data_IF_787594193103
#
_entry.id   IF_787594193103
#
_cell.length_a   1.000
_cell.length_b   1.000
_cell.length_c   1.000
_cell.angle_alpha   90.00
_cell.angle_beta   90.00
_cell.angle_gamma   90.00
#
_symmetry.space_group_name_H-M   'P 1'
#
loop_
_entity.id
_entity.type
_entity.pdbx_description
1 polymer ?
#
# COMPACT_ATOMS: atom_id res chain seq x y z
N UNK A 1 -18.23 15.14 -15.28
CA UNK A 1 -17.61 14.00 -14.65
C UNK A 1 -18.85 14.24 -12.76
N UNK A 2 -19.16 13.25 -12.62
CA UNK A 2 -20.20 13.02 -11.17
C UNK A 2 -19.46 14.19 -10.32
N UNK A 3 -20.17 14.40 -9.42
CA UNK A 3 -20.11 14.89 -7.95
C UNK A 3 -18.97 13.79 -7.00
N UNK A 4 -20.02 12.82 -7.17
CA UNK A 4 -19.15 11.68 -5.98
C UNK A 4 -17.66 11.58 -6.90
N UNK A 5 -16.85 11.31 -8.34
CA UNK A 5 -16.28 11.21 -8.40
C UNK A 5 -15.20 12.16 -8.73
N UNK A 6 -15.35 13.25 -8.45
CA UNK A 6 -14.59 15.06 -7.87
C UNK A 6 -14.32 14.76 -6.11
N UNK A 7 -14.77 14.06 -5.50
CA UNK A 7 -15.20 13.86 -4.43
C UNK A 7 -14.34 13.25 -3.71
N UNK A 8 -14.14 11.68 -4.22
CA UNK A 8 -12.98 10.41 -4.18
C UNK A 8 -12.31 11.14 -4.59
N UNK A 9 -11.90 11.52 -5.85
CA UNK A 9 -10.28 12.17 -6.61
C UNK A 9 -9.77 13.05 -5.62
N UNK A 10 -10.92 13.87 -4.84
CA UNK A 10 -10.23 14.82 -3.42
C UNK A 10 -9.67 14.37 -2.50
N UNK A 11 -10.50 13.19 -2.29
CA UNK A 11 -10.01 11.70 -0.85
C UNK A 11 -8.60 11.37 -1.13
N UNK A 12 -8.61 10.53 -2.84
CA UNK A 12 -7.57 9.44 -3.06
C UNK A 12 -6.70 10.60 -3.00
N UNK A 13 -6.48 11.82 -3.91
CA UNK A 13 -5.09 12.66 -3.93
C UNK A 13 -4.82 12.55 -2.32
N UNK A 14 -6.13 13.16 -1.62
CA UNK A 14 -5.51 13.29 -0.32
C UNK A 14 -4.72 12.22 0.67
N UNK A 15 -5.28 11.30 0.30
CA UNK A 15 -4.40 10.05 0.38
C UNK A 15 -3.11 9.25 -0.24
N UNK A 16 -2.92 9.66 -1.66
CA UNK A 16 -1.89 9.66 -2.00
C UNK A 16 -0.84 10.78 -1.88
N UNK A 17 -1.02 12.01 -1.93
CA UNK A 17 -0.03 12.80 -0.64
C UNK A 17 0.28 12.49 0.29
N UNK A 18 -0.50 11.51 1.03
CA UNK A 18 -0.31 11.10 2.33
C UNK A 18 1.24 10.31 2.66
N UNK A 19 1.22 9.41 1.02
CA UNK A 19 2.68 8.89 0.65
C UNK A 19 3.94 9.60 0.23
N UNK A 20 3.54 10.66 0.10
CA UNK A 20 4.53 12.03 -0.41
C UNK A 20 5.03 12.73 1.26
N UNK A 21 4.30 12.98 2.34
CA UNK A 21 4.70 13.45 3.60
C UNK A 21 5.07 12.39 4.24
N UNK A 22 5.12 10.91 4.00
CA UNK A 22 5.91 10.10 4.74
C UNK A 22 7.44 10.35 4.17
N UNK A 23 7.56 9.64 2.79
CA UNK A 23 8.85 10.16 2.06
C UNK A 23 9.36 11.82 2.40
N UNK A 24 9.05 12.68 2.53
CA UNK A 24 9.56 13.76 2.91
C UNK A 24 9.85 13.80 4.43
N UNK A 25 9.41 12.89 5.27
CA UNK A 25 9.63 13.22 6.65
C UNK A 25 11.28 12.32 6.19
N UNK A 26 11.81 11.30 5.81
CA UNK A 26 12.71 10.44 5.74
C UNK A 26 13.93 11.59 5.11
N UNK A 27 13.38 12.36 4.27
CA UNK A 27 14.43 13.96 3.68
C UNK A 27 14.91 14.25 4.48
N UNK A 28 13.62 15.36 5.45
CA UNK A 28 13.64 16.33 6.30
C UNK A 28 14.56 16.13 7.97
N UNK A 29 14.50 14.48 7.89
CA UNK A 29 15.33 14.34 9.15
C UNK A 29 15.95 13.39 8.86
N UNK A 30 17.07 12.70 9.94
CA UNK A 30 17.92 11.60 9.76
C UNK A 30 17.24 10.36 9.60
N UNK A 31 17.48 9.43 8.30
CA UNK A 31 17.14 8.28 7.53
C UNK A 31 16.71 7.45 8.82
N UNK A 32 15.47 6.79 9.04
CA UNK A 32 15.26 5.52 9.63
C UNK A 32 16.00 4.27 9.55
N UNK A 33 16.25 3.64 10.89
CA UNK A 33 17.06 2.36 10.37
C UNK A 33 16.67 1.51 10.05
N UNK A 34 16.45 0.36 9.48
CA UNK A 34 16.04 -0.97 8.81
C UNK A 34 15.15 -1.29 10.15
N UNK A 35 15.17 -1.28 11.38
CA UNK A 35 14.41 -1.78 12.40
C UNK A 35 12.85 -0.70 12.86
N UNK A 36 13.09 0.11 12.51
CA UNK A 36 12.49 1.52 12.55
C UNK A 36 11.51 1.44 11.78
N UNK A 37 12.34 1.00 10.17
CA UNK A 37 11.60 0.59 9.02
C UNK A 37 10.51 -0.88 9.08
N UNK A 38 11.03 -1.60 9.65
CA UNK A 38 10.08 -2.95 9.91
C UNK A 38 8.97 -2.23 11.12
N UNK A 39 9.05 -1.36 12.27
CA UNK A 39 8.26 -1.00 12.92
C UNK A 39 7.12 -0.31 12.29
N UNK A 40 7.26 0.53 12.00
CA UNK A 40 6.70 1.60 10.58
C UNK A 40 5.94 0.14 9.79
N UNK A 41 6.53 -0.97 9.15
CA UNK A 41 5.70 -1.67 8.08
C UNK A 41 4.97 -2.32 9.60
N UNK A 42 4.98 -2.85 9.90
CA UNK A 42 4.10 -3.41 10.97
C UNK A 42 2.77 -2.85 11.67
N UNK A 43 3.18 -1.75 12.18
CA UNK A 43 1.99 -0.72 12.54
C UNK A 43 1.32 -0.62 11.15
N UNK A 44 2.25 -0.17 9.78
CA UNK A 44 0.80 -0.18 9.01
C UNK A 44 -0.15 -1.20 7.91
N UNK A 45 0.63 -2.56 8.88
CA UNK A 45 0.08 -3.69 8.05
C UNK A 45 -1.14 -4.16 9.33
N UNK A 46 -0.57 -3.39 10.54
CA UNK A 46 -2.07 -3.23 11.29
C UNK A 46 -3.15 -2.19 10.60
N UNK A 47 -2.67 -1.30 10.40
CA UNK A 47 -3.88 -0.25 9.99
C UNK A 47 -4.59 -1.07 9.32
N UNK A 48 -3.41 -1.48 7.91
CA UNK A 48 -4.86 -2.13 6.51
C UNK A 48 -5.46 -3.66 6.91
N UNK A 49 -4.70 -4.10 7.64
CA UNK A 49 -5.79 -5.41 8.19
C UNK A 49 -6.73 -5.35 9.15
N UNK A 50 -6.90 -4.16 10.11
CA UNK A 50 -8.49 -3.49 10.27
C UNK A 50 -9.13 -2.59 9.91
N UNK A 51 -8.80 -2.49 8.51
CA UNK A 51 -9.55 -2.13 7.62
C UNK A 51 -10.35 -2.61 6.99
N UNK A 52 -9.17 -3.94 5.94
CA UNK A 52 -9.76 -5.25 5.75
C UNK A 52 -10.92 -6.34 6.43
N UNK A 53 -10.58 -6.55 7.68
CA UNK A 53 -11.15 -7.28 8.11
C UNK A 53 -12.36 -6.91 8.93
N UNK A 54 -11.96 -5.67 10.12
CA UNK A 54 -13.06 -5.40 10.43
C UNK A 54 -14.07 -4.08 9.77
N UNK A 55 -13.97 -3.62 8.91
CA UNK A 55 -14.30 -2.30 7.97
C UNK A 55 -15.15 -2.96 7.14
N UNK A 56 -13.88 -3.41 5.66
CA UNK A 56 -14.69 -3.87 4.57
C UNK A 56 -15.42 -5.32 4.50
N UNK A 57 -14.71 -6.15 4.82
CA UNK A 57 -15.30 -7.53 4.82
C UNK A 57 -16.30 -7.86 5.63
N UNK A 58 -15.90 -7.09 6.74
CA UNK A 58 -17.34 -6.94 8.22
C UNK A 58 -18.92 -6.65 7.40
N UNK A 59 -18.65 -5.16 6.63
CA UNK A 59 -19.74 -4.66 6.00
C UNK A 59 -20.19 -5.20 4.89
N UNK A 60 -19.62 -6.12 4.29
CA UNK A 60 -19.74 -6.78 3.12
C UNK A 60 -20.61 -7.86 3.38
N UNK A 61 -19.98 -8.72 4.54
CA UNK A 61 -20.75 -9.77 4.88
C UNK A 61 -21.92 -9.54 5.73
N UNK A 62 -22.32 -8.51 6.56
CA UNK A 62 -23.73 -7.72 7.36
C UNK A 62 -24.49 -7.01 5.49
N UNK A 63 -24.11 -6.61 5.00
CA UNK A 63 -25.03 -6.40 3.60
C UNK A 63 -25.48 -7.64 3.06
N UNK A 64 -24.65 -8.26 2.69
CA UNK A 64 -25.05 -9.21 1.12
C UNK A 64 -24.84 -10.59 1.77
N UNK A 65 -24.67 -11.21 3.04
CA UNK A 65 -24.66 -12.24 4.00
C UNK A 65 -23.81 -12.65 3.64
N UNK A 66 -23.01 -14.01 4.87
CA UNK A 66 -21.66 -14.58 4.94
C UNK A 66 -21.60 -15.29 4.09
N UNK A 67 -22.25 -15.88 2.80
CA UNK A 67 -21.98 -16.88 2.10
C UNK A 67 -21.54 -15.26 1.16
N UNK A 68 -22.24 -14.66 0.39
CA UNK A 68 -21.98 -14.05 -0.92
C UNK A 68 -20.66 -12.88 -0.55
N UNK A 69 -20.49 -12.44 0.96
CA UNK A 69 -19.34 -11.96 1.33
C UNK A 69 -17.95 -12.52 1.36
N UNK A 70 -17.83 -13.71 1.74
CA UNK A 70 -16.90 -14.32 1.52
C UNK A 70 -16.29 -14.47 0.44
N UNK A 71 -17.94 -14.76 -0.18
CA UNK A 71 -17.50 -15.28 -2.29
C UNK A 71 -16.43 -14.29 -2.78
N UNK A 72 -16.71 -12.94 -2.72
CA UNK A 72 -15.96 -11.58 -3.07
C UNK A 72 -14.97 -11.88 -1.99
N UNK A 73 -14.58 -11.39 -0.95
CA UNK A 73 -13.36 -11.33 -0.39
C UNK A 73 -12.60 -12.21 -1.31
N UNK A 74 -12.77 -13.20 -0.97
CA UNK A 74 -11.98 -14.48 -1.66
C UNK A 74 -11.72 -14.38 -3.16
N UNK A 75 -12.67 -13.78 -3.74
CA UNK A 75 -12.50 -13.96 -5.44
C UNK A 75 -11.65 -12.19 -5.69
N UNK A 76 -11.81 -11.39 -4.80
CA UNK A 76 -10.58 -10.45 -4.63
C UNK A 76 -9.09 -11.04 -4.26
N UNK A 77 -9.00 -11.63 -3.15
CA UNK A 77 -7.72 -12.43 -2.74
C UNK A 77 -7.47 -12.99 -4.49
N UNK A 78 -7.64 -13.93 -5.18
CA UNK A 78 -7.15 -14.82 -5.74
C UNK A 78 -7.10 -14.35 -7.35
N UNK A 79 -8.26 -12.87 -7.22
CA UNK A 79 -7.79 -12.04 -8.67
C UNK A 79 -6.37 -11.68 -8.28
N UNK A 80 -6.09 -10.70 -7.34
CA UNK A 80 -4.68 -10.34 -6.70
C UNK A 80 -3.74 -10.94 -6.94
N UNK A 81 -3.66 -12.46 -6.12
CA UNK A 81 -2.65 -13.66 -6.77
C UNK A 81 -2.29 -13.98 -7.54
N UNK A 82 -3.43 -13.82 -8.52
CA UNK A 82 -3.21 -13.85 -10.15
C UNK A 82 -2.52 -12.60 -10.75
N UNK A 83 -2.78 -11.49 -10.32
CA UNK A 83 -2.32 -10.58 -11.02
C UNK A 83 -0.45 -10.33 -10.61
N UNK A 84 -0.42 -10.83 -9.39
CA UNK A 84 1.04 -10.67 -8.43
C UNK A 84 1.50 -11.84 -9.28
N UNK A 85 1.39 -12.86 -9.59
CA UNK A 85 2.01 -13.84 -10.34
C UNK A 85 2.42 -13.57 -11.49
N UNK A 86 2.12 -12.43 -12.17
CA UNK A 86 2.81 -11.75 -13.39
C UNK A 86 3.93 -10.59 -13.38
N UNK A 87 3.93 -10.45 -12.44
CA UNK A 87 5.02 -9.81 -11.70
C UNK A 87 5.79 -10.35 -11.40
N UNK A 88 6.95 -9.97 -11.64
CA UNK A 88 8.48 -10.93 -11.66
C UNK A 88 9.29 -10.24 -10.05
N UNK A 89 8.84 -11.28 -9.29
CA UNK A 89 9.75 -11.09 -8.01
C UNK A 89 10.98 -10.16 -8.06
N UNK A 90 11.42 -9.72 -7.88
CA UNK A 90 12.88 -9.15 -7.65
C UNK A 90 13.55 -10.03 -7.45
N UNK A 91 14.65 -11.15 -8.39
CA UNK A 91 15.55 -12.08 -7.36
C UNK A 91 16.33 -11.16 -6.63
N UNK A 92 16.05 -10.82 -5.42
CA UNK A 92 17.11 -11.07 -4.09
C UNK A 92 18.71 -11.54 -4.64
N UNK A 93 19.33 -11.94 -5.49
CA UNK A 93 20.55 -12.57 -5.44
C UNK A 93 21.22 -11.75 -4.21
N UNK A 94 21.07 -11.69 -3.20
CA UNK A 94 22.06 -11.53 -1.90
C UNK A 94 22.32 -12.99 -1.11
N UNK A 95 23.21 -13.78 -2.09
CA UNK A 95 24.39 -14.86 -1.89
C UNK A 95 25.46 -14.13 -2.64
N UNK A 96 26.86 -14.28 -1.32
CA UNK A 96 27.68 -14.63 -1.04
C UNK A 96 28.52 -15.25 -1.94
N UNK A 97 29.41 -14.21 -3.00
CA UNK A 97 30.47 -14.61 -3.39
C UNK A 97 31.80 -13.75 -3.29
N UNK A 98 31.88 -13.82 -1.76
CA UNK A 98 33.34 -14.05 -0.90
C UNK A 98 33.85 -15.01 -0.85
N UNK A 99 34.64 -15.60 -1.98
CA UNK A 99 35.24 -16.58 -1.84
C UNK A 99 35.22 -17.72 -3.23
N UNK A 100 36.00 -16.68 -4.49
CA UNK A 100 37.05 -17.64 -5.39
C UNK A 100 37.73 -16.86 -5.65
N UNK A 101 39.26 -16.72 -5.40
CA UNK A 101 40.39 -16.18 -5.55
C UNK A 101 40.07 -16.66 -7.13
N UNK A 102 40.58 -15.77 -8.52
CA UNK A 102 41.33 -15.68 -9.20
C UNK A 102 41.66 -14.60 -9.85
N UNK A 103 43.19 -14.17 -9.78
CA UNK A 103 43.97 -13.37 -10.86
C UNK A 103 43.06 -13.72 -12.22
N UNK A 104 42.81 -12.49 -13.15
CA UNK A 104 43.80 -12.62 -13.88
C UNK A 104 43.17 -11.16 -14.74
N UNK A 105 44.28 -10.25 -15.36
CA UNK A 105 44.71 -9.37 -16.40
C UNK A 105 43.22 -9.14 -17.47
N UNK A 106 42.67 -7.76 -17.04
CA UNK A 106 42.05 -6.95 -17.97
C UNK A 106 41.38 -5.95 -17.72
N UNK A 107 41.56 -4.99 -16.69
CA UNK A 107 40.99 -4.08 -15.53
C UNK A 107 39.72 -3.20 -16.29
N UNK A 108 39.85 -3.00 -17.55
CA UNK A 108 39.10 -1.99 -18.03
C UNK A 108 37.23 -2.41 -18.46
N UNK A 109 36.94 -3.55 -19.07
CA UNK A 109 36.04 -4.20 -19.91
C UNK A 109 35.31 -4.45 -18.75
N UNK A 110 35.83 -5.34 -17.34
CA UNK A 110 35.08 -5.76 -16.60
C UNK A 110 34.20 -5.24 -15.34
N UNK A 111 35.21 -4.51 -14.75
CA UNK A 111 34.61 -3.07 -14.47
C UNK A 111 33.56 -1.83 -14.61
N UNK A 112 33.31 -2.37 -15.79
CA UNK A 112 32.01 -1.54 -16.59
C UNK A 112 31.07 -2.48 -16.89
N UNK A 113 31.33 -3.54 -16.86
CA UNK A 113 30.01 -5.06 -16.65
C UNK A 113 29.65 -5.02 -15.62
N UNK A 114 30.49 -5.02 -14.43
CA UNK A 114 29.92 -5.31 -12.77
C UNK A 114 29.52 -3.57 -12.43
N UNK A 115 29.88 -2.72 -13.13
CA UNK A 115 28.84 -1.47 -13.01
C UNK A 115 27.47 -1.19 -13.09
N UNK A 116 27.64 -1.80 -14.83
CA UNK A 116 26.50 -1.83 -15.24
C UNK A 116 25.45 -3.27 -14.70
N UNK A 117 25.79 -4.22 -14.40
CA UNK A 117 24.92 -4.97 -13.62
C UNK A 117 24.62 -4.49 -12.39
N UNK A 118 25.25 -4.12 -11.39
CA UNK A 118 24.96 -3.18 -10.35
C UNK A 118 23.78 -2.82 -10.34
N UNK A 119 24.25 -1.54 -11.57
CA UNK A 119 22.81 -0.35 -11.84
C UNK A 119 21.79 -0.80 -12.37
N UNK A 120 21.86 -2.24 -13.58
CA UNK A 120 20.06 -3.00 -13.16
C UNK A 120 19.92 -3.37 -12.08
N UNK A 121 20.22 -4.30 -11.60
CA UNK A 121 19.94 -4.75 -10.22
C UNK A 121 18.76 -3.81 -9.29
N UNK A 122 20.16 -2.76 -9.31
CA UNK A 122 19.41 -1.74 -8.42
C UNK A 122 18.33 -0.82 -8.98
N UNK A 123 18.17 -0.55 -10.42
CA UNK A 123 17.23 -0.31 -11.05
C UNK A 123 16.06 -1.47 -11.01
N UNK A 124 16.35 -2.87 -11.06
CA UNK A 124 15.64 -3.49 -10.80
C UNK A 124 14.67 -3.56 -9.40
N UNK A 125 15.66 -3.47 -8.49
CA UNK A 125 15.07 -3.53 -7.43
C UNK A 125 14.19 -2.18 -6.60
N UNK A 126 14.62 -1.24 -7.50
CA UNK A 126 13.76 0.04 -7.48
C UNK A 126 12.39 0.32 -8.15
N UNK A 127 12.49 -0.30 -9.34
CA UNK A 127 11.11 -0.28 -10.20
C UNK A 127 10.42 -1.50 -9.22
N UNK A 128 10.80 -3.04 -9.07
CA UNK A 128 9.83 -3.46 -7.77
C UNK A 128 9.60 -3.41 -6.78
N UNK A 129 9.76 -2.21 -6.31
CA UNK A 129 9.72 -1.53 -4.75
C UNK A 129 8.21 -0.67 -5.12
N UNK A 130 8.79 0.23 -6.21
CA UNK A 130 7.54 1.10 -6.63
C UNK A 130 6.47 0.55 -7.32
N UNK A 131 6.97 -0.56 -8.20
CA UNK A 131 5.72 -1.50 -9.25
C UNK A 131 4.79 -2.09 -8.00
N UNK A 132 5.81 -2.56 -6.90
CA UNK A 132 4.58 -3.36 -5.78
C UNK A 132 3.45 -2.32 -5.21
N UNK A 133 3.85 -1.38 -4.41
CA UNK A 133 3.68 0.10 -3.86
C UNK A 133 2.60 0.76 -4.97
N UNK A 134 2.86 0.91 -5.76
CA UNK A 134 1.96 0.77 -7.00
C UNK A 134 0.90 0.08 -7.15
N UNK A 135 0.60 -0.98 -6.64
CA UNK A 135 -0.21 -1.76 -6.69
C UNK A 135 -0.86 -2.27 -5.23
N UNK A 136 -0.40 -1.83 -4.08
CA UNK A 136 -0.88 -1.22 -2.66
C UNK A 136 -1.88 -0.16 -3.14
N UNK A 137 -1.62 0.82 -3.49
CA UNK A 137 -2.10 2.35 -3.36
C UNK A 137 -3.52 1.89 -4.37
N UNK A 138 -3.18 1.61 -5.54
CA UNK A 138 -4.45 1.46 -6.46
C UNK A 138 -5.69 0.70 -5.91
N UNK A 139 -5.27 -0.27 -5.01
CA UNK A 139 -6.61 -0.66 -4.29
C UNK A 139 -7.18 -0.06 -3.38
N UNK A 140 -6.11 0.98 -2.47
CA UNK A 140 -7.02 1.90 -1.77
C UNK A 140 -7.69 3.02 -2.41
N UNK A 141 -6.96 3.63 -3.68
CA UNK A 141 -8.13 4.35 -4.48
C UNK A 141 -9.53 3.52 -4.78
N UNK A 142 -9.66 2.48 -5.16
CA UNK A 142 -10.69 1.81 -5.73
C UNK A 142 -11.51 1.83 -4.24
N UNK A 143 -10.99 1.52 -2.97
CA UNK A 143 -11.72 1.34 -1.76
C UNK A 143 -12.43 2.75 -1.34
N UNK A 144 -11.04 4.24 -1.60
CA UNK A 144 -11.80 5.44 -1.34
C UNK A 144 -13.49 5.86 -2.74
N UNK A 145 -13.31 5.80 -4.25
CA UNK A 145 -14.27 5.45 -5.05
C UNK A 145 -15.21 4.97 -4.27
N UNK A 146 -15.15 3.65 -4.21
CA UNK A 146 -16.61 2.52 -3.82
C UNK A 146 -16.95 3.13 -2.33
N UNK A 147 -16.48 3.51 -1.70
CA UNK A 147 -16.96 3.91 -0.40
C UNK A 147 -17.68 5.81 -0.65
N UNK A 148 -17.09 6.20 -1.54
CA UNK A 148 -17.78 7.36 -1.84
C UNK A 148 -18.88 7.13 -2.41
N UNK A 149 -19.33 6.10 -3.73
CA UNK A 149 -20.39 5.87 -3.79
C UNK A 149 -21.50 5.36 -3.09
N UNK A 150 -21.18 4.96 -1.98
CA UNK A 150 -21.89 3.77 -0.60
C UNK A 150 -22.35 5.22 0.25
N UNK A 151 -21.48 6.38 0.36
CA UNK A 151 -21.88 7.63 0.76
C UNK A 151 -20.78 8.51 1.12
N UNK A 152 -20.95 10.08 1.46
CA UNK A 152 -19.41 11.04 1.56
C UNK A 152 -18.50 10.09 3.14
N UNK A 153 -19.54 9.95 3.70
CA UNK A 153 -19.16 9.57 5.43
C UNK A 153 -18.12 8.08 5.26
N UNK A 154 -18.87 7.16 4.60
CA UNK A 154 -17.91 5.92 4.38
C UNK A 154 -16.86 6.32 3.45
N UNK A 155 -16.36 7.69 2.45
CA UNK A 155 -15.21 7.68 1.92
C UNK A 155 -14.49 8.22 2.41
N UNK A 156 -15.04 9.04 3.30
CA UNK A 156 -14.00 10.02 4.19
C UNK A 156 -13.17 9.31 5.10
N UNK A 157 -14.29 8.18 5.96
CA UNK A 157 -13.73 7.11 6.92
C UNK A 157 -12.32 6.39 6.61
N UNK A 158 -12.16 5.90 5.06
CA UNK A 158 -11.59 4.69 4.38
C UNK A 158 -10.76 6.31 3.68
N UNK A 159 -11.02 7.36 2.98
CA UNK A 159 -9.52 8.05 2.52
C UNK A 159 -8.86 8.41 4.00
N UNK A 160 -9.35 8.65 5.17
CA UNK A 160 -8.52 8.99 6.67
C UNK A 160 -8.04 7.70 6.74
N UNK A 161 -8.61 6.83 6.81
CA UNK A 161 -8.00 5.88 7.45
C UNK A 161 -6.71 5.28 6.40
N UNK A 162 -7.15 5.37 5.12
CA UNK A 162 -5.83 5.40 3.73
C UNK A 162 -4.51 6.19 4.43
N UNK A 163 -4.97 7.52 4.71
CA UNK A 163 -3.98 8.62 4.94
C UNK A 163 -3.29 8.67 5.48
N UNK A 164 -3.89 7.63 6.78
CA UNK A 164 -3.17 7.25 8.02
C UNK A 164 -2.15 6.20 7.94
N UNK A 165 -2.19 5.22 7.25
CA UNK A 165 -1.48 4.11 6.33
C UNK A 165 -0.67 4.67 5.74
N UNK A 166 -0.55 5.88 4.89
CA UNK A 166 0.30 6.33 4.02
C UNK A 166 1.53 6.69 4.23
N UNK A 167 1.59 7.59 5.50
CA UNK A 167 2.57 8.04 6.21
C UNK A 167 3.57 7.10 6.54
N UNK A 168 3.61 6.06 7.31
CA UNK A 168 4.17 5.05 7.78
C UNK A 168 4.67 4.40 6.33
N UNK A 169 3.44 4.05 5.30
CA UNK A 169 3.93 3.27 4.34
C UNK A 169 5.15 4.40 2.68
N UNK A 170 5.08 5.81 2.86
CA UNK A 170 5.68 6.44 2.70
C UNK A 170 7.45 7.03 2.77
N UNK A 171 7.72 6.54 4.10
CA UNK A 171 8.29 6.21 4.18
C UNK A 171 9.28 4.91 4.11
N UNK A 172 8.35 4.28 4.29
CA UNK A 172 8.79 2.75 3.60
C UNK A 172 9.46 2.45 2.13
N UNK A 173 8.82 3.10 1.49
CA UNK A 173 9.45 3.62 -0.31
C UNK A 173 10.44 4.50 -0.25
N UNK A 174 10.21 5.44 0.32
CA UNK A 174 11.49 6.34 0.39
C UNK A 174 13.04 6.24 0.88
N UNK A 175 13.09 5.39 1.65
CA UNK A 175 13.98 4.73 2.45
C UNK A 175 14.92 3.75 1.33
N UNK A 176 14.61 2.83 1.30
CA UNK A 176 15.12 1.72 -0.09
C UNK A 176 15.44 2.90 -0.59
N UNK A 177 15.02 3.33 -1.69
CA UNK A 177 15.01 4.20 -2.82
C UNK A 177 16.20 5.11 -2.42
N UNK A 178 16.62 5.65 -1.50
CA UNK A 178 17.17 6.71 -0.73
C UNK A 178 18.77 5.68 -0.75
N UNK A 179 18.81 4.52 -0.10
CA UNK A 179 19.90 3.63 0.11
C UNK A 179 20.67 3.15 -1.40
N UNK A 180 19.52 3.14 -2.05
CA UNK A 180 20.03 2.32 -3.31
C UNK A 180 20.46 3.73 -4.01
N UNK A 181 20.05 4.77 -4.02
CA UNK A 181 20.20 6.01 -5.36
C UNK A 181 21.26 7.06 -4.34
N UNK A 182 21.62 7.52 -3.00
CA UNK A 182 21.99 7.95 -2.44
C UNK A 182 20.99 9.52 -2.70
N UNK A 183 20.42 9.42 -2.90
CA UNK A 183 19.42 11.02 -3.68
C UNK A 183 18.18 11.03 -2.94
N UNK A 184 17.91 12.05 -1.88
CA UNK A 184 16.89 12.45 -1.22
C UNK A 184 15.53 12.59 -2.13
N UNK A 185 16.25 13.14 -3.09
CA UNK A 185 15.16 14.36 -3.54
C UNK A 185 14.30 12.85 -4.94
N UNK A 186 15.68 11.85 -5.44
CA UNK A 186 14.80 10.77 -6.01
C UNK A 186 13.91 9.80 -5.27
N UNK A 187 14.60 9.73 -4.20
CA UNK A 187 13.25 9.08 -2.84
C UNK A 187 12.00 9.64 -2.99
N UNK A 188 12.06 11.21 -2.82
CA UNK A 188 10.83 11.83 -2.93
C UNK A 188 9.78 11.25 -4.06
N UNK A 189 10.65 11.76 -5.26
CA UNK A 189 9.60 11.60 -6.76
C UNK A 189 8.92 10.38 -6.75
N UNK A 190 9.72 9.18 -6.78
CA UNK A 190 9.13 8.24 -6.70
C UNK A 190 8.34 7.50 -5.38
N UNK A 191 8.36 8.06 -4.56
CA UNK A 191 7.27 7.96 -3.46
C UNK A 191 6.06 8.86 -3.50
N UNK A 192 5.98 9.91 -4.59
CA UNK A 192 5.01 10.41 -4.87
C UNK A 192 4.21 9.41 -5.95
N UNK A 193 5.16 9.40 -6.77
CA UNK A 193 4.64 8.84 -7.86
C UNK A 193 4.07 7.48 -7.74
N UNK A 194 4.39 6.93 -7.08
CA UNK A 194 3.77 5.95 -5.85
C UNK A 194 2.24 6.09 -5.68
N UNK A 195 2.04 6.56 -4.86
CA UNK A 195 0.93 7.90 -4.31
C UNK A 195 -0.39 8.54 -5.26
N UNK A 196 0.59 8.48 -6.18
CA UNK A 196 -0.76 8.51 -7.79
C UNK A 196 -1.25 7.79 -8.44
N UNK A 197 -1.24 5.98 -7.97
CA UNK A 197 -1.41 4.96 -8.03
C UNK A 197 -3.01 4.90 -7.45
N UNK A 198 -3.32 5.73 -6.51
CA UNK A 198 -4.80 5.71 -5.99
C UNK A 198 -5.61 6.64 -6.78
N UNK A 199 -5.24 7.76 -7.09
CA UNK A 199 -6.46 8.86 -7.51
C UNK A 199 -6.39 8.01 -9.32
N UNK A 200 -5.41 7.51 -9.65
CA UNK A 200 -5.55 6.73 -11.04
C UNK A 200 -6.43 5.71 -11.22
N UNK A 201 -6.23 4.76 -9.60
CA UNK A 201 -7.47 3.89 -9.26
C UNK A 201 -8.66 3.92 -9.22
N UNK A 202 -9.15 5.42 -8.53
CA UNK A 202 -10.62 6.05 -8.53
C UNK A 202 -10.80 6.59 -9.71
N UNK A 203 -9.90 6.43 -11.13
CA UNK A 203 -10.49 7.24 -12.73
C UNK A 203 -10.79 5.66 -13.28
N UNK A 204 -9.66 4.29 -13.26
CA UNK A 204 -9.85 3.50 -13.60
C UNK A 204 -11.19 3.26 -13.27
N UNK A 205 -11.27 2.77 -12.03
CA UNK A 205 -12.95 2.29 -11.39
C UNK A 205 -13.72 2.89 -11.80
N UNK A 206 -13.89 4.18 -11.55
CA UNK A 206 -15.07 5.46 -12.41
C UNK A 206 -15.24 4.75 -13.44
N UNK A 207 -14.12 4.89 -14.25
CA UNK A 207 -14.94 4.61 -15.84
C UNK A 207 -15.31 2.88 -16.24
N UNK A 208 -14.66 2.13 -15.54
CA UNK A 208 -14.87 0.53 -15.62
C UNK A 208 -16.68 0.42 -14.88
N UNK A 209 -17.04 1.32 -13.80
CA UNK A 209 -17.54 1.03 -12.98
C UNK A 209 -19.14 2.41 -13.39
N UNK A 210 -20.31 1.97 -13.34
CA UNK A 210 -21.40 3.45 -13.33
C UNK A 210 -21.57 3.95 -11.83
N UNK A 211 -21.31 5.37 -11.93
CA UNK A 211 -21.98 5.67 -10.13
C UNK A 211 -22.92 5.31 -9.56
N UNK A 212 -23.87 4.51 -10.64
CA UNK A 212 -25.13 3.80 -10.04
C UNK A 212 -25.16 2.76 -10.31
N UNK A 213 -24.25 1.86 -8.90
CA UNK A 213 -23.87 0.69 -9.08
C UNK A 213 -25.04 -0.40 -8.28
N UNK A 214 -25.40 -1.53 -8.61
CA UNK A 214 -26.54 -2.13 -7.63
C UNK A 214 -25.80 -2.37 -6.26
N UNK A 215 -26.68 -1.95 -5.05
CA UNK A 215 -25.94 -1.90 -3.63
C UNK A 215 -25.60 -3.07 -3.19
N UNK A 216 -26.21 -4.38 -3.82
CA UNK A 216 -25.55 -6.00 -3.52
C UNK A 216 -23.87 -5.75 -4.47
N UNK A 217 -23.92 -5.62 -5.21
CA UNK A 217 -22.47 -5.56 -6.38
C UNK A 217 -21.53 -4.07 -5.61
N UNK A 218 -22.09 -3.46 -5.20
CA UNK A 218 -21.56 -2.49 -4.42
C UNK A 218 -20.35 -2.81 -2.83
N UNK A 219 -21.19 -3.81 -2.25
CA UNK A 219 -20.85 -4.33 -0.67
C UNK A 219 -19.64 -5.39 -1.18
N UNK A 220 -20.34 -6.30 -2.62
CA UNK A 220 -19.59 -7.16 -3.50
C UNK A 220 -17.98 -6.89 -3.48
N UNK A 221 -17.74 -5.65 -4.56
CA UNK A 221 -16.86 -5.02 -4.67
C UNK A 221 -15.90 -4.66 -3.35
N UNK A 222 -16.41 -3.85 -2.60
CA UNK A 222 -15.75 -3.26 -1.29
C UNK A 222 -15.31 -4.44 -0.73
N UNK A 223 -15.76 -5.45 -0.43
CA UNK A 223 -15.72 -6.93 0.18
C UNK A 223 -14.31 -7.41 -0.67
N UNK A 224 -14.29 -7.42 -1.93
CA UNK A 224 -13.06 -7.95 -2.68
C UNK A 224 -12.21 -7.06 -2.68
N UNK A 225 -12.13 -5.73 -2.69
CA UNK A 225 -11.18 -4.71 -2.37
C UNK A 225 -10.89 -5.21 -0.83
N UNK A 226 -10.73 -5.18 0.29
CA UNK A 226 -10.55 -5.75 2.00
C UNK A 226 -9.88 -6.91 1.45
N UNK A 227 -10.39 -8.37 0.41
CA UNK A 227 -9.56 -9.42 0.36
C UNK A 227 -8.02 -9.09 -0.14
N UNK A 228 -7.96 -8.27 -1.56
CA UNK A 228 -7.20 -8.03 -2.12
C UNK A 228 -5.97 -7.03 -1.32
N UNK A 229 -6.89 -6.03 0.05
CA UNK A 229 -5.63 -5.42 0.71
C UNK A 229 -5.10 -6.64 1.97
N UNK A 230 -6.19 -7.11 2.32
CA UNK A 230 -5.65 -8.01 3.27
C UNK A 230 -4.11 -9.52 2.64
N UNK A 231 -4.44 -9.36 1.48
CA UNK A 231 -3.70 -10.63 0.39
C UNK A 231 -2.10 -9.54 0.46
N UNK A 232 -2.29 -8.27 0.06
CA UNK A 232 -0.90 -7.64 0.14
C UNK A 232 -0.39 -7.55 1.17
N UNK A 233 -1.13 -7.58 1.98
CA UNK A 233 -0.62 -6.79 3.83
C UNK A 233 0.09 -8.25 4.25
N UNK A 234 -0.36 -9.33 3.82
CA UNK A 234 -0.01 -10.54 4.89
C UNK A 234 1.22 -10.96 3.41
N UNK A 235 1.33 -10.80 2.22
CA UNK A 235 2.43 -11.25 1.47
C UNK A 235 3.55 -10.17 1.13
N UNK A 236 3.22 -9.20 1.57
CA UNK A 236 4.31 -7.77 1.62
C UNK A 236 4.71 -7.21 2.75
N UNK A 237 3.93 -6.71 3.29
CA UNK A 237 4.22 -5.70 4.18
C UNK A 237 4.87 -6.53 5.74
N UNK A 238 3.91 -7.30 5.56
CA UNK A 238 4.09 -8.32 7.35
C UNK A 238 5.44 -9.04 7.30
N UNK A 239 5.51 -9.85 6.06
CA UNK A 239 6.80 -10.10 6.31
C UNK A 239 7.92 -9.51 6.14
N UNK A 240 8.09 -8.29 5.62
CA UNK A 240 8.72 -6.91 5.81
C UNK A 240 9.44 -6.67 6.62
N UNK A 241 7.91 -6.57 7.62
CA UNK A 241 8.41 -6.27 9.38
C UNK A 241 9.23 -6.93 9.83
N UNK A 242 8.67 -8.55 9.71
CA UNK A 242 9.57 -9.91 10.37
C UNK A 242 10.76 -9.35 9.74
N UNK A 243 11.55 -9.33 8.81
CA UNK A 243 12.57 -9.35 8.14
C UNK A 243 13.39 -8.19 9.08
N UNK A 244 13.16 -6.76 9.35
CA UNK A 244 13.69 -5.67 9.16
C UNK A 244 13.81 -5.64 10.82
N UNK A 245 12.31 -6.01 11.41
CA UNK A 245 12.26 -5.95 12.88
C UNK A 245 12.30 -7.07 14.50
N UNK A 246 11.88 -8.20 13.55
CA UNK A 246 12.03 -9.33 13.80
C UNK A 246 10.86 -9.24 14.49
N UNK A 247 9.88 -10.88 14.14
CA UNK A 247 8.88 -10.94 14.58
C UNK A 247 8.04 -10.98 15.84
N UNK A 248 8.76 -10.61 17.19
CA UNK A 248 8.75 -10.49 18.55
C UNK A 248 8.05 -8.70 18.41
N UNK A 249 8.70 -7.90 17.61
CA UNK A 249 8.21 -6.78 17.58
C UNK A 249 7.47 -5.96 16.77
N UNK A 250 7.79 -6.84 15.45
CA UNK A 250 6.91 -6.43 13.85
C UNK A 250 5.36 -6.80 14.72
N UNK A 251 5.00 -7.73 15.50
CA UNK A 251 3.48 -8.09 15.94
C UNK A 251 3.12 -7.13 16.86
N UNK A 252 4.47 -6.63 17.85
CA UNK A 252 4.04 -5.62 18.63
C UNK A 252 3.07 -4.44 17.91
N UNK A 253 4.32 -4.02 17.21
CA UNK A 253 3.71 -3.02 16.02
C UNK A 253 2.40 -2.95 15.22
N UNK A 254 2.21 -3.84 14.89
CA UNK A 254 0.77 -4.97 14.17
C UNK A 254 -0.60 -4.37 14.77
N UNK A 255 -0.36 -5.18 16.39
CA UNK A 255 -1.42 -4.92 16.98
C UNK A 255 -1.27 -3.72 17.44
N UNK A 256 -0.28 -2.88 17.32
CA UNK A 256 -0.52 -1.39 18.48
C UNK A 256 -0.94 -0.65 17.31
N UNK A 257 -1.13 -0.85 15.80
CA UNK A 257 -1.81 -0.57 14.46
C UNK A 257 -3.04 -0.80 14.85
N UNK A 258 -3.58 -1.74 14.67
CA UNK A 258 -4.74 -2.32 14.57
C UNK A 258 -5.73 -1.58 15.83
N UNK A 259 -4.99 -1.32 17.24
CA UNK A 259 -5.82 -0.58 18.08
C UNK A 259 -5.99 0.71 17.64
N UNK A 260 -4.78 1.58 17.15
CA UNK A 260 -4.72 2.62 16.70
C UNK A 260 -6.04 2.75 15.47
N UNK A 261 -5.73 2.06 15.04
CA UNK A 261 -6.73 2.00 13.95
C UNK A 261 -8.45 1.79 14.51
N UNK A 262 -8.64 1.60 15.17
CA UNK A 262 -9.68 1.14 15.94
C UNK A 262 -10.44 2.19 16.76
N UNK A 263 -9.13 2.90 17.63
CA UNK A 263 -9.65 4.05 18.15
C UNK A 263 -9.41 5.31 16.90
N UNK A 264 -9.21 5.36 15.67
CA UNK A 264 -9.10 6.15 15.10
C UNK A 264 -10.72 6.14 14.54
N UNK A 265 -11.33 4.86 13.76
CA UNK A 265 -12.51 4.59 13.90
C UNK A 265 -13.68 5.55 14.50
N UNK A 266 -13.25 4.94 15.56
CA UNK A 266 -14.30 5.45 16.76
C UNK A 266 -14.59 6.64 17.10
N UNK A 267 -13.51 7.37 16.67
CA UNK A 267 -13.41 8.87 16.90
C UNK A 267 -13.88 9.27 15.70
N UNK A 268 -14.01 9.11 14.82
CA UNK A 268 -14.53 9.62 13.55
C UNK A 268 -15.62 9.49 13.79
N UNK A 269 -16.08 8.12 14.37
CA UNK A 269 -17.66 7.67 13.93
C UNK A 269 -18.73 8.46 15.09
N UNK A 270 -17.59 9.27 16.42
CA UNK A 270 -18.47 10.28 17.12
C UNK A 270 -18.42 11.74 16.39
N UNK A 271 -17.22 11.96 15.89
CA UNK A 271 -17.16 13.62 15.65
C UNK A 271 -17.50 13.88 14.44
N UNK A 272 -18.01 12.79 13.80
CA UNK A 272 -18.75 13.12 12.56
C UNK A 272 -20.52 12.92 12.56
N UNK A 273 -21.26 13.96 12.08
CA UNK A 273 -22.31 14.38 11.95
C UNK A 273 -23.22 13.11 11.24
N UNK A 274 -24.24 12.29 12.22
CA UNK A 274 -25.14 11.26 11.45
C UNK A 274 -25.86 11.79 10.12
N UNK A 275 -25.90 13.26 9.73
CA UNK A 275 -26.25 13.95 8.68
C UNK A 275 -25.79 13.44 7.38
N UNK A 276 -24.21 13.57 7.54
CA UNK A 276 -23.53 13.42 6.03
C UNK A 276 -23.97 12.19 5.55
N UNK A 277 -24.79 11.62 5.02
CA UNK A 277 -25.73 10.63 4.56
C UNK A 277 -25.86 11.30 3.17
N UNK A 278 -24.89 11.89 2.40
CA UNK A 278 -25.40 12.62 0.94
C UNK A 278 -25.21 11.06 0.13
#
# INVERSE_FOLDING_TARGET
MDSQVLVALALSLVGGLSTSIGALFVILNHAPNLKMLGLLQGFAAGLMLSISFLDLAHNALNSIGFLKGNLWFFAGVLFFAFVVSFIPEPTVVARTDENNRQKDDDGSGKDLMRKHRRQVLFSGIITAIVTGISLHNFPEGMAVFLGSIKGLRVGLNLALAIALHNIPEGVAVALPIYFATESKWQAFKLATLSGFAEPLGVIIVAYLFPSSLDPEILEGLLGAVGGVMAFLTLHEMLPLAFDYAGQKQAVKAVFLGMAFMSASLYFLEISLPKEMSL
#
